data_IF_288868886695
#
_entry.id   IF_288868886695
#
_cell.length_a   1.000
_cell.length_b   1.000
_cell.length_c   1.000
_cell.angle_alpha   90.00
_cell.angle_beta   90.00
_cell.angle_gamma   90.00
#
_symmetry.space_group_name_H-M   'P 1'
#
loop_
_entity.id
_entity.type
_entity.pdbx_description
1 polymer ?
#
# COMPACT_ATOMS: atom_id res chain seq x y z
N UNK A 1 1.22 -3.11 12.09
CA UNK A 1 0.56 -3.70 10.95
C UNK A 1 1.11 -2.77 9.62
N UNK A 2 1.45 -1.43 9.79
CA UNK A 2 2.70 -1.09 8.80
C UNK A 2 3.52 -1.32 7.84
N UNK A 3 4.27 -1.79 8.70
CA UNK A 3 6.11 -2.32 8.75
C UNK A 3 5.72 -3.73 7.99
N UNK A 4 4.58 -4.38 8.63
CA UNK A 4 4.80 -5.47 7.60
C UNK A 4 3.94 -5.71 6.24
N UNK A 5 2.83 -4.46 6.17
CA UNK A 5 2.38 -4.34 4.51
C UNK A 5 3.40 -4.22 3.89
N UNK A 6 4.62 -3.26 4.39
CA UNK A 6 5.82 -2.89 3.54
C UNK A 6 6.62 -3.91 3.48
N UNK A 7 7.10 -4.84 3.94
CA UNK A 7 7.73 -5.93 3.77
C UNK A 7 7.01 -6.71 2.71
N UNK A 8 5.37 -7.04 2.55
CA UNK A 8 4.87 -8.05 2.03
C UNK A 8 4.84 -7.27 0.88
N UNK A 9 4.93 -5.88 0.69
CA UNK A 9 4.72 -5.37 -0.69
C UNK A 9 6.28 -5.35 -1.39
N UNK A 10 7.45 -5.50 -0.22
CA UNK A 10 8.45 -5.47 -1.16
C UNK A 10 8.93 -6.81 -1.50
N UNK A 11 8.07 -7.71 -1.24
CA UNK A 11 8.78 -9.30 -1.27
C UNK A 11 7.80 -9.96 -1.89
N UNK A 12 7.21 -9.09 -2.53
CA UNK A 12 6.24 -9.19 -3.78
C UNK A 12 4.78 -10.47 -3.20
N UNK A 13 4.60 -10.65 -2.30
CA UNK A 13 3.61 -11.80 -1.45
C UNK A 13 2.41 -10.77 -1.58
N UNK A 14 1.65 -11.26 -2.09
CA UNK A 14 0.42 -10.41 -2.41
C UNK A 14 -0.53 -10.96 -1.28
N UNK A 15 -0.56 -11.99 -0.72
CA UNK A 15 -1.53 -12.77 0.31
C UNK A 15 -1.20 -12.06 1.66
N UNK A 16 0.19 -12.22 2.07
CA UNK A 16 0.40 -11.12 3.21
C UNK A 16 0.26 -9.73 3.08
N UNK A 17 0.06 -9.24 2.06
CA UNK A 17 -0.02 -8.08 1.79
C UNK A 17 -1.68 -7.28 2.08
N UNK A 18 -2.46 -8.22 1.28
CA UNK A 18 -4.04 -8.21 1.17
C UNK A 18 -4.72 -8.51 2.78
N UNK A 19 -3.30 -9.53 3.93
CA UNK A 19 -3.82 -9.83 5.14
C UNK A 19 -3.42 -8.49 5.94
N UNK A 20 -2.87 -7.41 5.59
CA UNK A 20 -1.96 -6.28 6.33
C UNK A 20 -3.40 -5.45 6.44
N UNK A 21 -4.72 -5.60 5.77
CA UNK A 21 -5.87 -4.63 5.53
C UNK A 21 -6.97 -5.46 6.65
N UNK A 22 -8.05 -4.32 7.21
CA UNK A 22 -8.96 -4.66 7.56
C UNK A 22 -9.81 -5.72 6.09
N UNK A 23 -11.12 -6.84 6.58
CA UNK A 23 -11.60 -7.47 5.91
C UNK A 23 -12.68 -6.49 5.36
N UNK A 24 -13.06 -5.40 5.57
CA UNK A 24 -13.49 -4.09 5.26
C UNK A 24 -13.06 -3.09 4.69
N UNK A 25 -11.69 -2.80 4.64
CA UNK A 25 -11.12 -1.76 4.39
C UNK A 25 -11.28 -1.20 3.31
N UNK A 26 -11.36 0.20 3.11
CA UNK A 26 -11.17 1.20 1.88
C UNK A 26 -10.38 1.72 1.77
N UNK A 27 -9.49 1.95 0.62
CA UNK A 27 -8.33 2.82 0.51
C UNK A 27 -9.14 3.78 -0.82
N UNK A 28 -8.84 5.02 -0.57
CA UNK A 28 -9.38 5.79 -1.20
C UNK A 28 -8.32 6.24 -2.52
N UNK A 29 -8.13 6.05 -4.03
CA UNK A 29 -6.78 6.25 -4.39
C UNK A 29 -7.20 7.89 -4.92
N UNK A 30 -5.79 8.72 -5.41
CA UNK A 30 -5.52 10.20 -5.97
C UNK A 30 -6.66 9.67 -6.95
N UNK A 31 -6.91 8.89 -8.22
CA UNK A 31 -7.27 9.07 -9.01
C UNK A 31 -9.32 9.46 -8.85
N UNK A 32 -9.71 9.56 -7.69
CA UNK A 32 -10.97 9.23 -7.15
C UNK A 32 -11.65 8.02 -7.14
N UNK A 33 -11.27 6.84 -7.38
CA UNK A 33 -11.44 5.50 -7.28
C UNK A 33 -11.56 4.93 -6.12
N UNK A 34 -11.91 4.08 -5.07
CA UNK A 34 -12.05 3.37 -4.47
C UNK A 34 -11.85 1.88 -4.27
N UNK A 35 -10.90 1.34 -3.49
CA UNK A 35 -10.65 0.02 -3.38
C UNK A 35 -12.00 -0.26 -2.05
N UNK A 36 -12.37 -1.63 -2.16
CA UNK A 36 -13.17 -1.80 -0.73
C UNK A 36 -12.89 -3.34 -0.95
N UNK A 37 -12.79 -3.90 0.56
CA UNK A 37 -12.30 -5.12 0.72
C UNK A 37 -11.26 -5.58 0.33
N UNK A 38 -10.44 -6.99 1.18
CA UNK A 38 -9.00 -7.60 0.57
C UNK A 38 -9.47 -7.87 -0.94
N UNK A 39 -10.20 -8.65 -1.24
CA UNK A 39 -10.22 -8.75 -3.16
C UNK A 39 -10.16 -8.43 -3.81
N UNK A 40 -10.75 -6.43 -3.72
CA UNK A 40 -10.18 -5.22 -4.55
C UNK A 40 -9.23 -4.70 -4.69
N UNK A 41 -8.47 -5.09 -2.96
CA UNK A 41 -6.87 -4.85 -2.91
C UNK A 41 -6.37 -5.83 -3.90
N UNK A 42 -6.38 -7.38 -3.44
CA UNK A 42 -5.69 -8.34 -4.89
C UNK A 42 -5.45 -7.94 -6.03
N UNK A 43 -6.98 -7.64 -6.73
CA UNK A 43 -6.92 -7.22 -7.97
C UNK A 43 -6.53 -5.79 -8.63
N UNK A 44 -6.37 -5.11 -7.37
CA UNK A 44 -5.53 -4.16 -7.88
C UNK A 44 -3.47 -4.02 -8.00
N UNK A 45 -3.60 -5.09 -6.85
CA UNK A 45 -2.01 -4.80 -6.99
C UNK A 45 -1.14 -6.58 -7.15
N UNK A 46 -2.12 -7.51 -7.45
CA UNK A 46 -1.61 -8.66 -8.21
C UNK A 46 -1.09 -8.67 -9.15
N UNK A 47 -1.15 -8.22 -9.97
CA UNK A 47 -0.58 -7.99 -11.88
C UNK A 47 0.85 -6.98 -11.42
N UNK A 48 0.95 -5.82 -10.46
CA UNK A 48 2.06 -4.99 -9.81
C UNK A 48 2.85 -6.19 -9.34
N UNK A 49 2.75 -6.82 -8.22
CA UNK A 49 3.11 -7.83 -7.58
C UNK A 49 4.03 -8.96 -8.09
N UNK A 50 3.28 -9.58 -9.12
CA UNK A 50 3.75 -10.77 -9.85
C UNK A 50 4.62 -10.11 -11.14
N UNK A 51 4.70 -9.36 -11.27
CA UNK A 51 5.68 -8.34 -12.33
C UNK A 51 7.11 -7.73 -11.38
N UNK A 52 7.21 -8.30 -10.16
CA UNK A 52 8.28 -8.23 -9.13
C UNK A 52 9.08 -6.89 -9.64
N UNK A 53 8.57 -6.02 -10.03
CA UNK A 53 9.16 -4.29 -9.98
C UNK A 53 8.55 -3.04 -9.16
N UNK A 54 8.22 -3.65 -8.67
CA UNK A 54 7.62 -2.63 -7.21
C UNK A 54 8.07 -2.52 -6.02
N UNK A 55 9.28 -1.72 -5.55
CA UNK A 55 9.73 -1.38 -4.51
C UNK A 55 9.38 -0.23 -3.51
N UNK A 56 9.18 -0.42 -2.43
CA UNK A 56 8.60 1.13 -1.80
C UNK A 56 9.71 1.55 -0.15
N UNK A 57 10.22 2.66 -0.03
CA UNK A 57 10.35 3.02 1.47
C UNK A 57 9.81 3.64 2.03
N UNK A 58 9.85 3.73 3.06
CA UNK A 58 8.97 4.72 3.99
C UNK A 58 10.34 5.78 3.69
N UNK A 59 10.31 7.36 3.82
CA UNK A 59 11.07 8.08 4.15
C UNK A 59 10.39 9.15 4.96
N UNK A 60 9.28 9.14 5.88
CA UNK A 60 8.84 9.57 6.86
C UNK A 60 7.45 9.21 7.18
N UNK A 61 7.14 9.21 8.77
CA UNK A 61 5.48 8.40 9.10
C UNK A 61 5.13 9.65 10.20
N UNK A 62 4.06 9.94 10.09
CA UNK A 62 3.48 10.61 10.93
C UNK A 62 2.10 9.51 11.74
N UNK A 63 1.87 9.18 13.22
CA UNK A 63 1.02 8.66 13.55
C UNK A 63 0.20 9.33 14.63
N UNK A 64 -1.13 9.72 14.71
CA UNK A 64 -2.12 9.98 15.60
C UNK A 64 -3.65 9.53 16.03
N UNK A 65 -3.46 8.64 16.88
CA UNK A 65 -4.18 7.91 17.49
C UNK A 65 -4.22 6.82 16.23
N UNK A 66 -5.68 6.34 15.59
CA UNK A 66 -5.73 5.52 14.91
C UNK A 66 -5.39 5.91 13.66
N UNK A 67 -4.41 7.12 13.75
CA UNK A 67 -4.40 7.97 12.05
C UNK A 67 -2.54 7.18 11.92
N UNK A 68 -2.18 6.98 10.67
CA UNK A 68 -0.71 6.82 10.19
C UNK A 68 -1.23 7.26 8.98
N UNK A 69 0.33 8.29 8.52
CA UNK A 69 0.37 9.22 7.08
C UNK A 69 2.17 9.12 7.32
N UNK A 70 2.07 7.99 5.77
CA UNK A 70 3.52 7.49 5.04
C UNK A 70 4.29 8.32 4.31
N UNK A 71 5.04 8.92 4.05
CA UNK A 71 5.54 9.65 3.14
C UNK A 71 6.75 8.52 2.40
N UNK A 72 6.53 7.85 1.41
CA UNK A 72 7.00 6.59 0.63
C UNK A 72 7.88 7.24 -0.56
N UNK A 73 8.83 6.43 -0.60
CA UNK A 73 9.16 6.53 -2.48
C UNK A 73 8.64 5.53 -2.81
N UNK A 74 8.59 5.14 -3.94
CA UNK A 74 8.29 3.62 -5.10
C UNK A 74 9.34 4.29 -6.36
N UNK A 75 10.05 2.91 -6.14
CA UNK A 75 10.66 2.30 -7.10
C UNK A 75 10.61 1.47 -8.51
N UNK A 76 11.03 1.59 -9.29
CA UNK A 76 10.46 0.42 -10.84
C UNK A 76 9.52 0.63 -11.52
N UNK A 77 7.90 1.45 -11.08
CA UNK A 77 7.32 2.51 -11.97
C UNK A 77 7.82 3.18 -12.73
N UNK A 78 8.00 2.78 -14.26
CA UNK A 78 8.73 3.43 -15.14
C UNK A 78 7.94 5.08 -15.76
N UNK A 79 6.94 5.64 -14.68
CA UNK A 79 5.95 6.68 -14.84
C UNK A 79 5.72 7.12 -13.59
N UNK A 80 6.38 7.10 -12.43
CA UNK A 80 6.02 7.83 -11.08
C UNK A 80 7.70 8.41 -10.56
N UNK A 81 8.33 9.53 -11.04
CA UNK A 81 9.49 10.54 -10.11
C UNK A 81 8.25 11.23 -9.46
N UNK A 82 7.46 10.37 -8.30
CA UNK A 82 6.68 10.95 -7.50
C UNK A 82 6.58 10.33 -6.22
N UNK A 83 6.96 10.96 -4.89
CA UNK A 83 6.43 10.33 -4.05
C UNK A 83 5.31 10.14 -3.22
N UNK A 84 4.61 9.08 -3.62
CA UNK A 84 3.66 8.45 -2.55
C UNK A 84 3.54 9.51 -1.17
N UNK A 85 2.30 9.95 -0.84
CA UNK A 85 1.77 9.80 0.06
C UNK A 85 1.19 9.26 0.46
N UNK A 86 0.62 8.00 1.83
CA UNK A 86 -0.36 7.54 1.86
C UNK A 86 -1.12 6.69 3.32
N UNK A 87 -1.97 7.46 3.62
CA UNK A 87 -3.01 7.81 5.06
C UNK A 87 -3.66 6.00 4.90
N UNK A 88 -3.20 5.61 6.24
CA UNK A 88 -3.37 4.23 7.01
C UNK A 88 -4.63 4.83 7.78
N UNK A 89 -5.36 4.55 8.41
CA UNK A 89 -6.05 4.15 9.82
C UNK A 89 -6.18 2.94 9.99
N UNK A 90 -5.71 2.72 11.27
CA UNK A 90 -5.57 1.22 12.25
C UNK A 90 -7.22 1.26 12.69
N UNK A 91 -7.26 0.13 12.46
CA UNK A 91 -8.54 -0.60 12.99
C UNK A 91 -8.48 -1.73 13.87
#
# INVERSE_FOLDING_TARGET
MVERQLAAYNSHDLEAFAATYAPDVCINRRSGDRLRGRDAVREAYGDMLAKGRCRAETVGRLAEGDWVVDHEIAHGIRKCRMSPASLFRLG
#
